data_IF_448419872793
#
_entry.id   IF_448419872793
#
_cell.length_a   1.000
_cell.length_b   1.000
_cell.length_c   1.000
_cell.angle_alpha   90.00
_cell.angle_beta   90.00
_cell.angle_gamma   90.00
#
_symmetry.space_group_name_H-M   'P 1'
#
loop_
_entity.id
_entity.type
_entity.pdbx_description
1 polymer ?
#
# COMPACT_ATOMS: atom_id res chain seq x y z
N UNK A 1 20.59 8.76 3.29
CA UNK A 1 20.12 8.27 2.26
C UNK A 1 19.42 7.04 1.74
N UNK A 2 20.69 6.09 1.70
CA UNK A 2 20.84 4.57 1.69
C UNK A 2 19.59 4.17 2.36
N UNK A 3 20.06 4.01 4.17
CA UNK A 3 18.26 4.06 5.18
C UNK A 3 17.22 3.91 4.56
N UNK A 4 17.25 5.45 4.06
CA UNK A 4 15.45 5.56 4.25
C UNK A 4 15.22 5.19 3.06
N UNK A 5 15.65 5.04 1.89
CA UNK A 5 15.50 4.24 0.85
C UNK A 5 15.33 3.15 0.71
N UNK A 6 15.75 2.21 1.60
CA UNK A 6 15.62 0.90 1.93
C UNK A 6 14.89 0.59 3.49
N UNK A 7 14.00 1.47 3.71
CA UNK A 7 12.68 1.78 4.68
C UNK A 7 11.94 1.95 3.59
N UNK A 8 11.82 2.84 2.64
CA UNK A 8 10.70 2.97 1.64
C UNK A 8 10.79 1.74 0.84
N UNK A 9 11.43 1.02 0.52
CA UNK A 9 11.65 -0.31 -0.34
C UNK A 9 10.92 -1.66 0.52
N UNK A 10 10.95 -1.47 1.71
CA UNK A 10 10.53 -2.80 2.61
C UNK A 10 9.33 -2.26 2.58
N UNK A 11 9.09 -1.30 3.27
CA UNK A 11 7.69 -0.94 3.21
C UNK A 11 6.32 -1.02 2.53
N UNK A 12 6.92 -0.17 1.32
CA UNK A 12 6.20 -0.59 0.16
C UNK A 12 5.72 -2.10 -0.51
N UNK A 13 6.88 -3.32 -0.23
CA UNK A 13 6.93 -4.86 -0.44
C UNK A 13 6.01 -5.02 0.43
N UNK A 14 5.79 -4.38 1.89
CA UNK A 14 5.62 -5.22 2.92
C UNK A 14 3.66 -4.95 2.62
N UNK A 15 3.60 -3.53 2.28
CA UNK A 15 2.16 -3.00 2.05
C UNK A 15 1.67 -3.76 1.21
N UNK A 16 2.28 -3.65 -0.35
CA UNK A 16 1.60 -4.64 -1.88
C UNK A 16 1.74 -5.88 -1.16
N UNK A 17 2.39 -6.86 -0.64
CA UNK A 17 2.36 -7.89 -0.18
C UNK A 17 0.97 -8.03 0.94
N UNK A 18 0.75 -7.18 1.99
CA UNK A 18 -0.48 -7.02 2.85
C UNK A 18 -1.66 -7.00 1.70
N UNK A 19 -2.04 -5.93 0.43
CA UNK A 19 -2.79 -5.80 -0.53
C UNK A 19 -3.00 -7.46 -1.34
N UNK A 20 -1.72 -7.77 -1.26
CA UNK A 20 -2.44 -9.20 -2.29
C UNK A 20 -2.77 -9.79 -1.45
N UNK A 21 -2.57 -10.12 -0.08
CA UNK A 21 -3.10 -10.92 1.03
C UNK A 21 -4.63 -10.26 1.01
N UNK A 22 -4.97 -9.17 1.10
CA UNK A 22 -6.28 -8.68 1.35
C UNK A 22 -7.41 -9.52 0.14
N UNK A 23 -6.21 -9.46 -1.06
CA UNK A 23 -7.12 -9.97 -2.42
C UNK A 23 -7.48 -11.59 -2.16
N UNK A 24 -6.48 -12.54 -1.44
CA UNK A 24 -6.30 -13.67 -1.51
C UNK A 24 -7.44 -14.15 -0.48
N UNK A 25 -7.99 -13.17 0.98
CA UNK A 25 -9.02 -13.29 1.41
C UNK A 25 -9.91 -13.06 1.21
N UNK A 26 -10.46 -11.88 0.53
CA UNK A 26 -11.56 -11.82 0.26
C UNK A 26 -12.27 -12.90 -0.79
N UNK A 27 -11.33 -13.05 -1.60
CA UNK A 27 -11.34 -14.80 -2.72
C UNK A 27 -11.95 -15.72 -1.48
N UNK A 28 -11.05 -15.99 -0.77
CA UNK A 28 -11.77 -17.50 0.38
C UNK A 28 -13.35 -17.10 0.24
N UNK A 29 -12.98 -15.94 1.08
CA UNK A 29 -14.93 -15.45 1.81
C UNK A 29 -15.95 -15.71 0.18
N UNK A 30 -15.37 -15.11 -0.81
CA UNK A 30 -16.24 -15.43 -1.52
C UNK A 30 -16.97 -16.82 -1.97
N UNK A 31 -15.69 -17.58 -1.81
CA UNK A 31 -15.83 -19.18 -1.86
C UNK A 31 -16.95 -20.11 -0.78
N UNK A 32 -17.14 -18.91 0.30
CA UNK A 32 -18.22 -19.53 1.85
C UNK A 32 -17.15 -19.87 2.54
N UNK A 33 -16.21 -19.98 2.96
CA UNK A 33 -15.24 -19.73 4.27
C UNK A 33 -15.43 -18.29 5.07
N UNK A 34 -16.38 -17.92 5.32
CA UNK A 34 -16.57 -16.64 6.42
C UNK A 34 -16.12 -16.46 6.88
N UNK A 35 -14.85 -17.30 8.15
CA UNK A 35 -13.95 -17.09 8.81
C UNK A 35 -12.92 -15.93 8.15
N UNK A 36 -12.60 -16.22 6.82
CA UNK A 36 -11.71 -15.18 6.24
C UNK A 36 -12.44 -13.77 5.98
N UNK A 37 -13.59 -13.41 6.34
CA UNK A 37 -13.90 -11.85 6.68
C UNK A 37 -13.26 -11.46 7.73
N UNK A 38 -12.99 -12.25 8.58
CA UNK A 38 -12.76 -11.68 9.78
C UNK A 38 -10.69 -11.20 9.79
N UNK A 39 -10.51 -12.20 8.91
CA UNK A 39 -8.82 -12.19 8.50
C UNK A 39 -8.57 -11.30 7.44
N UNK A 40 -9.37 -10.93 6.46
CA UNK A 40 -9.41 -9.72 5.53
C UNK A 40 -9.71 -9.10 6.32
N UNK A 41 -10.76 -8.01 7.42
CA UNK A 41 -10.29 -7.19 7.81
C UNK A 41 -8.99 -7.19 9.43
N UNK A 42 -8.79 -7.97 9.45
CA UNK A 42 -7.49 -7.82 9.99
C UNK A 42 -6.16 -7.41 9.90
N UNK A 43 -6.25 -8.12 8.17
CA UNK A 43 -5.30 -7.70 7.35
C UNK A 43 -5.34 -6.13 6.75
N UNK A 44 -6.50 -6.22 6.81
CA UNK A 44 -6.67 -4.56 6.15
C UNK A 44 -5.72 -3.77 7.72
N UNK A 45 -6.22 -3.86 8.60
CA UNK A 45 -5.72 -3.02 9.98
C UNK A 45 -4.41 -2.79 9.70
N UNK A 46 -3.72 -3.63 9.78
CA UNK A 46 -2.48 -3.71 9.01
C UNK A 46 -1.34 -3.35 8.07
N UNK A 47 -2.15 -3.91 6.66
CA UNK A 47 -1.82 -3.37 5.50
C UNK A 47 -1.74 -1.66 5.76
N UNK A 48 -3.21 -0.84 6.24
CA UNK A 48 -3.20 0.35 6.17
C UNK A 48 -2.14 1.13 7.20
N UNK A 49 -1.52 0.14 8.20
CA UNK A 49 -0.81 0.79 9.40
C UNK A 49 0.73 1.20 8.98
N UNK A 50 0.73 -0.08 7.96
CA UNK A 50 2.44 -0.35 6.88
C UNK A 50 2.22 0.77 5.73
N UNK A 51 1.31 1.37 5.29
CA UNK A 51 0.76 2.41 4.58
C UNK A 51 1.39 3.84 4.84
N UNK A 52 0.95 3.87 6.31
CA UNK A 52 1.46 4.86 6.91
C UNK A 52 3.23 5.04 7.32
N UNK A 53 3.32 4.29 7.48
CA UNK A 53 4.71 3.92 7.53
C UNK A 53 5.62 4.03 6.40
N UNK A 54 5.45 3.77 5.03
CA UNK A 54 5.52 4.07 4.11
C UNK A 54 5.45 5.23 3.60
N UNK A 55 4.47 5.78 4.10
CA UNK A 55 3.99 7.63 3.69
C UNK A 55 5.27 8.31 4.88
N UNK A 56 5.73 7.92 5.81
CA UNK A 56 6.93 8.47 6.66
C UNK A 56 8.06 8.10 5.63
N UNK A 57 8.45 7.43 6.03
CA UNK A 57 9.55 7.17 4.98
C UNK A 57 9.83 7.91 3.59
N UNK A 58 8.77 8.05 2.92
CA UNK A 58 8.87 8.32 1.35
C UNK A 58 8.86 10.09 2.04
N UNK A 59 8.00 10.32 2.87
CA UNK A 59 8.21 11.87 3.42
C UNK A 59 9.96 12.79 3.61
N UNK A 60 10.82 11.55 4.52
CA UNK A 60 11.64 11.08 5.21
C UNK A 60 12.83 11.27 3.59
N UNK A 61 12.31 10.42 2.43
CA UNK A 61 13.09 10.71 1.16
C UNK A 61 12.87 12.14 0.42
N UNK A 62 11.93 13.06 0.42
CA UNK A 62 11.60 13.84 -0.14
C UNK A 62 12.01 15.30 0.57
N UNK A 63 12.61 14.95 2.21
CA UNK A 63 12.57 16.72 2.88
C UNK A 63 14.16 16.54 3.12
N UNK A 64 14.35 15.45 4.26
CA UNK A 64 15.60 15.46 4.52
C UNK A 64 16.01 14.54 3.81
N UNK A 65 15.64 13.97 2.73
CA UNK A 65 16.54 12.96 2.11
C UNK A 65 17.09 13.92 0.33
N UNK A 66 16.09 14.84 0.33
CA UNK A 66 16.01 15.38 -1.00
C UNK A 66 16.19 14.70 -2.10
N UNK A 67 15.66 13.45 -2.37
CA UNK A 67 14.79 12.69 -3.35
C UNK A 67 13.64 13.41 -3.30
N UNK A 68 13.18 12.31 -4.75
CA UNK A 68 11.57 12.78 -5.33
C UNK A 68 10.57 12.93 -3.93
N UNK A 69 9.67 14.06 -4.64
CA UNK A 69 8.42 14.74 -4.03
C UNK A 69 7.39 12.85 -4.23
N UNK A 70 7.28 13.04 -5.28
CA UNK A 70 5.99 11.86 -5.66
C UNK A 70 6.04 10.87 -4.99
N UNK A 71 6.49 9.86 -3.97
CA UNK A 71 6.62 8.95 -3.51
C UNK A 71 5.75 9.52 -2.52
N UNK A 72 5.70 10.29 -1.83
CA UNK A 72 4.82 10.73 -0.79
C UNK A 72 4.07 11.71 -0.76
N UNK A 73 3.53 11.78 -2.25
CA UNK A 73 2.05 11.92 -2.15
C UNK A 73 1.67 11.08 -3.36
N UNK A 74 2.09 9.80 -3.85
CA UNK A 74 1.60 8.31 -4.15
C UNK A 74 1.15 7.98 -2.84
N UNK A 75 1.89 8.31 -2.09
CA UNK A 75 1.92 7.05 -0.41
C UNK A 75 0.42 7.91 0.36
N UNK A 76 0.39 9.00 0.09
CA UNK A 76 -0.69 9.84 0.85
C UNK A 76 -2.03 9.78 -0.09
N UNK A 77 -1.72 9.53 -1.06
CA UNK A 77 -3.28 9.17 -2.16
C UNK A 77 -3.71 7.94 -1.88
N UNK A 78 -2.53 6.98 -1.20
CA UNK A 78 -3.18 5.49 -1.38
C UNK A 78 -3.34 5.48 -0.14
N UNK A 79 -3.33 6.02 0.90
CA UNK A 79 -3.85 6.27 2.21
C UNK A 79 -5.36 6.95 2.07
N UNK A 80 -5.49 7.64 1.38
CA UNK A 80 -6.70 7.84 1.38
C UNK A 80 -7.93 7.12 0.48
N UNK A 81 -6.97 6.38 -0.49
CA UNK A 81 -7.86 5.49 -1.04
C UNK A 81 -7.94 4.40 -0.27
N UNK A 82 -7.10 3.59 0.51
CA UNK A 82 -7.46 3.12 0.86
C UNK A 82 -8.49 2.95 2.10
N UNK A 83 -8.54 4.65 3.15
CA UNK A 83 -9.44 4.89 4.08
C UNK A 83 -10.70 5.19 3.55
N UNK A 84 -11.06 5.36 1.86
CA UNK A 84 -12.57 5.19 1.40
C UNK A 84 -12.79 3.61 0.67
N UNK A 85 -11.65 2.89 0.43
CA UNK A 85 -11.91 1.35 0.93
C UNK A 85 -11.96 0.82 1.82
N UNK A 86 -11.86 0.96 2.92
CA UNK A 86 -12.49 0.42 4.37
C UNK A 86 -13.59 0.99 4.39
N UNK A 87 -14.34 2.06 4.09
CA UNK A 87 -15.63 2.59 4.28
C UNK A 87 -16.61 1.98 3.52
N UNK A 88 -16.24 2.01 2.40
CA UNK A 88 -17.11 1.18 1.29
C UNK A 88 -17.23 -0.28 1.32
N UNK A 89 -16.01 -1.15 1.98
CA UNK A 89 -16.06 -2.66 2.49
C UNK A 89 -17.02 -2.78 3.76
N UNK A 90 -16.84 -1.32 4.93
CA UNK A 90 -17.54 -2.07 5.95
C UNK A 90 -19.39 -1.68 5.53
N UNK A 91 -19.27 -0.57 4.50
CA UNK A 91 -20.70 -0.21 3.83
C UNK A 91 -21.39 -1.42 2.87
N UNK A 92 -20.69 -2.49 2.55
CA UNK A 92 -20.76 -3.85 1.94
C UNK A 92 -21.21 -3.36 0.37
N UNK A 93 -20.75 -1.70 -0.57
CA UNK A 93 -20.83 -1.65 -1.55
C UNK A 93 -19.26 -2.15 -2.48
N UNK A 94 -19.80 -3.59 -2.61
CA UNK A 94 -18.85 -3.98 -3.29
C UNK A 94 -18.51 -3.62 -4.78
N UNK A 95 -19.54 -3.00 -5.69
CA UNK A 95 -19.60 -2.47 -6.63
C UNK A 95 -18.23 -1.60 -6.69
N UNK A 96 -18.12 -0.93 -5.27
CA UNK A 96 -17.19 0.24 -5.45
C UNK A 96 -15.62 -0.31 -4.71
N UNK A 97 -15.67 -1.09 -4.58
CA UNK A 97 -14.95 -1.36 -3.13
C UNK A 97 -13.66 -2.85 -3.82
N UNK A 98 -14.35 -3.58 -4.92
CA UNK A 98 -13.53 -4.41 -5.60
C UNK A 98 -12.79 -3.63 -7.01
N UNK A 99 -13.18 -2.16 -7.46
CA UNK A 99 -12.81 -1.87 -8.60
C UNK A 99 -11.49 -1.25 -8.03
N UNK A 100 -11.62 -0.53 -6.32
CA UNK A 100 -10.99 0.66 -6.06
C UNK A 100 -9.46 -0.55 -5.35
N UNK A 101 -10.06 -1.50 -5.21
CA UNK A 101 -8.89 -2.88 -4.28
C UNK A 101 -7.92 -2.99 -5.79
N UNK A 102 -8.48 -3.20 -6.65
CA UNK A 102 -7.42 -3.32 -7.49
C UNK A 102 -6.70 -1.93 -8.47
N UNK A 103 -7.31 -0.86 -8.45
CA UNK A 103 -7.34 -0.06 -8.52
C UNK A 103 -5.66 0.99 -7.39
N UNK A 104 -5.85 -0.07 -6.10
CA UNK A 104 -4.95 0.26 -5.01
C UNK A 104 -3.86 -0.88 -5.22
N UNK A 105 -4.25 -2.02 -5.66
CA UNK A 105 -2.96 -3.02 -6.03
C UNK A 105 -2.41 -2.10 -7.44
N UNK A 106 -2.62 -2.30 -7.90
CA UNK A 106 -1.59 -1.51 -9.46
C UNK A 106 -0.75 -0.42 -8.95
N UNK A 107 -1.20 0.72 -8.05
CA UNK A 107 -0.69 1.70 -7.69
C UNK A 107 0.42 1.66 -6.66
N UNK A 108 0.07 0.43 -5.48
CA UNK A 108 1.32 -0.45 -4.88
C UNK A 108 1.78 -0.82 -5.99
N UNK A 109 1.83 -1.80 -6.82
CA UNK A 109 2.83 -2.47 -7.24
C UNK A 109 3.67 -1.38 -8.42
N UNK A 110 3.44 -0.50 -8.95
CA UNK A 110 4.02 0.32 -9.93
C UNK A 110 4.95 1.44 -8.82
N UNK A 111 4.47 1.74 -7.28
CA UNK A 111 5.40 1.88 -6.25
C UNK A 111 6.58 1.07 -5.66
N UNK A 112 6.51 0.09 -5.53
CA UNK A 112 7.18 -1.40 -5.60
C UNK A 112 8.31 -1.28 -6.91
N UNK A 113 7.53 -1.76 -8.24
CA UNK A 113 8.61 -1.82 -9.28
C UNK A 113 9.34 -0.50 -9.06
N UNK A 114 9.09 0.50 -9.06
CA UNK A 114 9.66 1.52 -8.86
C UNK A 114 11.21 2.33 -8.39
N UNK A 115 10.95 1.50 -6.70
CA UNK A 115 11.29 1.39 -5.81
C UNK A 115 12.89 0.07 -6.01
N UNK A 116 12.54 -0.62 -6.90
CA UNK A 116 13.90 -1.66 -7.44
C UNK A 116 14.60 -1.11 -8.40
N UNK A 117 13.56 -0.93 -9.05
CA UNK A 117 14.13 -0.54 -10.52
C UNK A 117 15.34 1.22 -10.99
N UNK A 118 14.72 1.49 -9.53
CA UNK A 118 15.64 2.69 -9.13
C UNK A 118 16.64 2.34 -8.36
N UNK A 119 18.14 2.79 -8.35
CA UNK A 119 19.44 2.45 -7.15
C UNK A 119 18.96 3.54 -6.17
N UNK A 120 19.55 3.51 -4.70
CA UNK A 120 20.02 4.56 -4.65
C UNK A 120 20.65 5.71 -4.69
N UNK A 121 22.01 5.48 -5.27
CA UNK A 121 22.69 6.48 -5.57
C UNK A 121 22.00 7.28 -7.23
N UNK A 122 20.83 7.07 -7.71
CA UNK A 122 20.24 8.04 -9.04
C UNK A 122 19.74 8.77 -8.66
N UNK A 123 19.30 8.72 -7.00
CA UNK A 123 17.85 9.63 -6.50
C UNK A 123 18.93 10.92 -5.89
N UNK A 124 19.86 10.24 -6.07
CA UNK A 124 20.71 11.44 -4.70
C UNK A 124 21.99 12.04 -5.43
N UNK A 125 21.56 12.31 -7.05
CA UNK A 125 22.14 13.36 -8.42
C UNK A 125 21.52 14.52 -8.61
#
# INVERSE_FOLDING_TARGET
MNVIFWSLRLTATAHLAGVLGQAALAGLFVTGDVDMLTWHRNNAGVTHALLYAQLVAAVLLWRPGRGPAWPAWASAVLVAAETVQVAVGQSRILSWHMPLGMAIFGASALLVAWTWLRSPRTVAS
#
